data_IF_064279910192
#
_entry.id   IF_064279910192
#
_cell.length_a   1.000
_cell.length_b   1.000
_cell.length_c   1.000
_cell.angle_alpha   90.00
_cell.angle_beta   90.00
_cell.angle_gamma   90.00
#
_symmetry.space_group_name_H-M   'P 1'
#
loop_
_entity.id
_entity.type
_entity.pdbx_description
1 polymer ?
#
# COMPACT_ATOMS: atom_id res chain seq x y z
N UNK A 1 11.78 -53.79 -67.13
CA UNK A 1 11.55 -51.95 -66.96
C UNK A 1 11.31 -51.61 -65.48
N UNK A 2 11.68 -50.61 -64.83
CA UNK A 2 11.63 -49.94 -63.57
C UNK A 2 11.78 -50.74 -61.93
N UNK A 3 12.49 -50.50 -61.34
CA UNK A 3 13.57 -49.61 -61.15
C UNK A 3 13.67 -49.24 -59.78
N UNK A 4 13.49 -50.30 -58.61
CA UNK A 4 13.04 -50.07 -57.19
C UNK A 4 14.39 -49.82 -56.65
N UNK A 5 14.99 -48.28 -56.72
CA UNK A 5 16.28 -47.91 -55.63
C UNK A 5 15.94 -48.48 -54.18
N UNK A 6 16.68 -49.16 -53.70
CA UNK A 6 17.12 -49.13 -52.16
C UNK A 6 18.00 -48.26 -51.96
N UNK A 7 17.48 -47.04 -51.10
CA UNK A 7 17.77 -46.17 -50.55
C UNK A 7 18.15 -46.54 -48.68
N UNK A 8 19.20 -46.97 -48.51
CA UNK A 8 19.59 -47.38 -47.19
C UNK A 8 19.72 -45.88 -46.28
N UNK A 9 18.97 -45.35 -45.53
CA UNK A 9 19.11 -44.76 -44.92
C UNK A 9 20.16 -44.88 -43.41
N UNK A 10 21.02 -44.25 -43.14
CA UNK A 10 22.58 -44.34 -42.32
C UNK A 10 21.93 -43.52 -41.10
N UNK A 11 21.38 -43.80 -40.53
CA UNK A 11 21.18 -43.34 -38.77
C UNK A 11 22.52 -42.95 -38.39
N UNK A 12 22.77 -41.69 -38.70
CA UNK A 12 24.42 -41.39 -38.18
C UNK A 12 23.58 -40.97 -36.35
N UNK A 13 24.28 -41.72 -35.53
CA UNK A 13 23.86 -41.27 -33.89
C UNK A 13 25.23 -40.31 -33.60
N UNK A 14 24.82 -38.99 -33.79
CA UNK A 14 25.23 -38.27 -32.80
C UNK A 14 26.00 -38.11 -31.71
N UNK A 15 26.72 -38.97 -31.30
CA UNK A 15 27.12 -38.82 -29.65
C UNK A 15 26.96 -37.28 -29.43
N UNK A 16 26.28 -36.59 -28.50
CA UNK A 16 26.43 -35.16 -28.19
C UNK A 16 27.40 -35.49 -26.43
N UNK A 17 28.71 -35.05 -27.19
CA UNK A 17 29.59 -34.75 -25.57
C UNK A 17 28.97 -33.59 -24.65
N UNK A 18 28.15 -33.69 -23.73
CA UNK A 18 28.08 -32.96 -22.87
C UNK A 18 28.98 -31.98 -22.52
N UNK A 19 30.25 -30.82 -22.81
CA UNK A 19 30.52 -30.29 -22.06
C UNK A 19 30.10 -29.54 -20.76
N UNK A 20 30.55 -30.27 -19.65
CA UNK A 20 29.73 -29.58 -18.19
C UNK A 20 30.63 -28.23 -18.04
N UNK A 21 29.79 -27.55 -18.22
CA UNK A 21 30.51 -26.02 -18.26
C UNK A 21 30.39 -26.16 -16.40
N UNK A 22 31.23 -26.32 -15.99
CA UNK A 22 32.03 -25.82 -14.34
C UNK A 22 31.22 -24.40 -13.97
N UNK A 23 29.88 -24.97 -13.12
CA UNK A 23 29.56 -23.52 -12.25
C UNK A 23 30.95 -23.11 -11.29
N UNK A 24 31.01 -21.66 -11.45
CA UNK A 24 31.55 -21.10 -9.78
C UNK A 24 31.27 -21.98 -9.17
N UNK A 25 31.99 -22.59 -8.06
CA UNK A 25 31.54 -23.18 -6.55
C UNK A 25 31.67 -21.55 -5.54
N UNK A 26 30.94 -21.25 -5.27
CA UNK A 26 30.61 -19.74 -4.10
C UNK A 26 31.20 -20.50 -3.27
N UNK A 27 32.60 -20.31 -2.84
CA UNK A 27 33.16 -20.44 -1.43
C UNK A 27 33.03 -19.49 -0.73
N UNK A 28 32.29 -19.30 -0.31
CA UNK A 28 31.83 -17.97 0.49
C UNK A 28 30.84 -17.96 1.72
N UNK A 29 30.87 -18.27 2.81
CA UNK A 29 30.00 -18.30 4.22
C UNK A 29 28.88 -16.45 3.83
N UNK A 30 27.90 -16.85 3.22
CA UNK A 30 27.32 -15.36 3.51
C UNK A 30 27.33 -14.68 3.89
N UNK A 31 28.44 -13.62 4.00
CA UNK A 31 28.35 -12.51 5.02
C UNK A 31 27.43 -12.04 5.52
N UNK A 32 26.76 -11.56 6.67
CA UNK A 32 25.27 -11.09 6.58
C UNK A 32 25.53 -9.68 6.60
N UNK A 33 25.25 -9.45 5.23
CA UNK A 33 25.07 -7.79 4.72
C UNK A 33 24.63 -7.07 5.75
N UNK A 34 25.56 -5.98 6.36
CA UNK A 34 25.14 -5.02 7.36
C UNK A 34 23.45 -4.44 7.00
N UNK A 35 23.33 -4.15 8.03
CA UNK A 35 21.32 -3.14 7.77
C UNK A 35 21.63 -1.83 7.05
N UNK A 36 20.66 -1.75 6.45
CA UNK A 36 21.10 0.05 5.24
C UNK A 36 20.66 0.71 6.90
N UNK A 37 21.67 1.88 6.59
CA UNK A 37 21.30 3.03 7.40
C UNK A 37 21.11 4.55 5.99
N UNK A 38 19.83 5.19 6.55
CA UNK A 38 19.28 6.12 5.83
C UNK A 38 18.40 6.63 6.46
N UNK A 39 17.52 7.75 5.54
CA UNK A 39 16.52 7.97 5.70
C UNK A 39 15.42 7.85 4.16
N UNK A 40 13.81 7.73 4.38
CA UNK A 40 13.30 7.47 3.41
C UNK A 40 12.28 8.76 3.25
N UNK A 41 12.20 9.42 2.54
CA UNK A 41 11.40 10.85 2.39
C UNK A 41 10.43 10.72 1.29
N UNK A 42 8.98 11.28 2.17
CA UNK A 42 7.80 11.01 1.01
C UNK A 42 7.19 12.71 1.35
N UNK A 43 7.15 13.28 -0.15
CA UNK A 43 6.59 14.42 -0.07
C UNK A 43 5.27 13.87 -1.07
N UNK A 44 4.26 14.65 -0.88
CA UNK A 44 2.86 14.04 -1.70
C UNK A 44 2.59 16.03 -2.02
N UNK A 45 1.95 16.18 -3.39
CA UNK A 45 1.44 17.43 -3.62
C UNK A 45 0.10 16.87 -3.90
N UNK A 46 -0.98 18.04 -3.20
CA UNK A 46 -2.32 17.79 -2.94
C UNK A 46 -3.12 18.34 -4.52
N UNK A 47 -4.06 16.92 -4.49
CA UNK A 47 -4.92 17.49 -5.82
C UNK A 47 -6.30 18.26 -5.56
N UNK A 48 -6.64 18.67 -6.74
CA UNK A 48 -7.86 19.45 -5.89
C UNK A 48 -8.98 19.06 -5.36
N UNK A 49 -9.13 18.10 -5.26
CA UNK A 49 -10.14 17.08 -4.36
C UNK A 49 -9.26 16.42 -2.93
N UNK A 50 -8.15 17.08 -2.34
CA UNK A 50 -7.70 16.84 -1.46
C UNK A 50 -8.14 16.96 -0.22
N UNK A 51 -9.53 18.26 -0.21
CA UNK A 51 -10.20 18.56 0.89
C UNK A 51 -11.89 18.65 0.41
N UNK A 52 -12.51 17.42 0.27
CA UNK A 52 -13.80 17.79 0.71
C UNK A 52 -15.01 18.18 1.60
N UNK A 53 -15.68 18.70 1.17
CA UNK A 53 -16.83 19.75 2.07
C UNK A 53 -17.80 19.25 2.35
N UNK A 54 -18.64 18.55 2.96
CA UNK A 54 -19.86 18.03 3.28
C UNK A 54 -20.69 18.74 4.91
N UNK A 55 -22.20 19.08 4.12
CA UNK A 55 -22.69 19.59 5.02
C UNK A 55 -23.24 18.33 6.15
N UNK A 56 -22.83 18.54 7.16
CA UNK A 56 -23.06 17.57 8.47
C UNK A 56 -24.34 18.62 9.26
N UNK A 57 -25.64 18.13 9.77
CA UNK A 57 -26.81 18.99 9.64
C UNK A 57 -27.10 20.15 9.01
N UNK A 58 -28.27 20.79 9.51
CA UNK A 58 -28.78 22.04 8.81
C UNK A 58 -27.34 22.70 8.30
N UNK A 59 -26.40 23.37 8.98
CA UNK A 59 -25.61 24.39 9.13
C UNK A 59 -23.88 24.20 8.93
N UNK A 60 -23.72 23.19 9.69
CA UNK A 60 -22.28 22.97 9.94
C UNK A 60 -21.40 22.18 8.57
N UNK A 61 -20.19 23.08 8.39
CA UNK A 61 -19.84 22.58 7.21
C UNK A 61 -18.55 21.76 7.93
N UNK A 62 -18.47 20.44 7.00
CA UNK A 62 -17.30 19.93 7.81
C UNK A 62 -16.58 19.61 6.58
N UNK A 63 -14.65 19.96 6.86
CA UNK A 63 -14.38 19.28 5.64
C UNK A 63 -13.46 18.40 6.47
N UNK A 64 -13.35 17.45 5.34
CA UNK A 64 -12.43 16.10 5.82
C UNK A 64 -11.41 16.08 5.06
N UNK A 65 -10.17 15.39 5.58
CA UNK A 65 -9.20 15.01 4.65
C UNK A 65 -8.71 13.68 4.72
N UNK A 66 -8.32 13.28 3.51
CA UNK A 66 -7.99 11.79 3.34
C UNK A 66 -7.05 11.54 4.01
N UNK A 67 -7.49 9.97 4.43
CA UNK A 67 -6.84 9.31 5.21
C UNK A 67 -6.20 8.49 4.32
N UNK A 68 -4.75 7.97 4.77
CA UNK A 68 -3.66 7.54 4.04
C UNK A 68 -2.94 6.51 4.93
N UNK A 69 -1.59 5.75 4.06
CA UNK A 69 -1.18 4.89 4.49
C UNK A 69 0.47 4.73 3.67
N UNK A 70 1.40 4.69 3.86
CA UNK A 70 2.37 4.53 3.29
C UNK A 70 3.06 3.32 3.94
N UNK A 71 3.49 2.13 2.73
CA UNK A 71 4.33 1.34 3.41
C UNK A 71 5.81 0.57 2.60
N UNK A 72 6.42 0.03 3.14
CA UNK A 72 7.54 -0.29 2.28
C UNK A 72 7.22 -1.97 2.28
N UNK A 73 7.79 -2.87 0.54
CA UNK A 73 7.41 -3.79 0.39
C UNK A 73 8.68 -4.19 0.02
N UNK A 74 9.25 -5.48 -0.07
CA UNK A 74 10.69 -6.20 -0.64
C UNK A 74 10.31 -6.28 -1.99
N UNK A 75 11.12 -6.24 -2.85
CA UNK A 75 11.37 -7.07 -4.38
C UNK A 75 10.21 -8.54 -4.63
N UNK A 76 9.78 -8.64 -3.22
CA UNK A 76 8.80 -10.05 -3.95
C UNK A 76 7.44 -9.44 -3.99
N UNK A 77 7.29 -8.20 -2.90
CA UNK A 77 5.77 -7.60 -3.05
C UNK A 77 5.58 -8.11 -1.67
N UNK A 78 6.69 -8.74 -0.60
CA UNK A 78 6.07 -8.88 0.63
C UNK A 78 6.27 -7.71 1.36
N UNK A 79 5.40 -7.94 2.39
CA UNK A 79 5.23 -6.91 3.34
C UNK A 79 6.44 -6.72 4.09
N UNK A 80 7.11 -5.42 4.53
CA UNK A 80 7.97 -4.95 5.29
C UNK A 80 8.04 -4.03 6.47
N UNK A 81 7.35 -2.84 6.29
CA UNK A 81 7.21 -1.88 7.37
C UNK A 81 6.21 -0.90 6.86
N UNK A 82 5.08 -0.18 8.11
CA UNK A 82 4.90 1.12 7.77
C UNK A 82 5.14 2.33 8.20
N UNK A 83 5.71 3.03 7.02
CA UNK A 83 6.29 4.36 7.20
C UNK A 83 5.12 5.09 7.83
N UNK A 84 4.05 5.27 7.28
CA UNK A 84 2.89 6.06 7.87
C UNK A 84 1.52 5.40 7.62
N UNK A 85 0.63 6.48 8.50
CA UNK A 85 -0.47 5.49 8.41
C UNK A 85 -1.13 6.99 9.45
N UNK A 86 -2.61 7.25 9.23
CA UNK A 86 -3.20 8.40 9.25
C UNK A 86 -4.37 7.68 11.01
N UNK A 87 -3.76 8.30 11.38
CA UNK A 87 -4.07 7.84 13.06
C UNK A 87 -5.53 7.20 13.13
N UNK A 88 -6.68 8.04 12.63
CA UNK A 88 -7.55 7.05 12.66
C UNK A 88 -7.88 6.13 11.98
N UNK A 89 -7.02 5.97 10.66
CA UNK A 89 -7.05 4.35 10.46
C UNK A 89 -6.33 3.68 10.91
N UNK A 90 -5.16 3.49 11.60
CA UNK A 90 -4.59 2.77 12.71
C UNK A 90 -5.15 2.39 13.47
N UNK A 91 -5.95 3.20 14.36
CA UNK A 91 -6.68 2.70 15.63
C UNK A 91 -7.79 2.57 15.74
N UNK A 92 -8.40 2.70 14.65
CA UNK A 92 -10.12 2.15 14.04
C UNK A 92 -10.99 3.71 14.74
N UNK A 93 -10.50 4.87 14.97
CA UNK A 93 -10.84 5.92 15.62
C UNK A 93 -12.13 6.90 15.30
N UNK A 94 -13.18 5.92 14.70
CA UNK A 94 -14.20 6.35 13.46
C UNK A 94 -15.11 7.84 14.53
N UNK A 95 -15.66 8.72 13.61
CA UNK A 95 -16.49 9.42 14.08
C UNK A 95 -17.74 9.00 13.91
N UNK A 96 -18.48 8.84 15.02
CA UNK A 96 -20.21 7.95 15.37
C UNK A 96 -21.27 8.82 14.67
N UNK A 97 -21.63 8.10 13.41
CA UNK A 97 -22.91 8.67 12.60
C UNK A 97 -24.04 8.79 14.31
N UNK A 98 -25.50 8.91 13.53
CA UNK A 98 -26.78 8.79 13.77
C UNK A 98 -26.78 7.26 14.80
N UNK A 99 -27.06 6.75 15.51
CA UNK A 99 -27.26 5.56 16.21
C UNK A 99 -25.62 4.36 16.57
N UNK A 100 -24.70 5.31 16.05
CA UNK A 100 -23.74 4.43 16.28
C UNK A 100 -22.78 4.46 17.24
N UNK A 101 -22.53 3.31 17.55
CA UNK A 101 -21.93 3.07 18.93
C UNK A 101 -20.14 2.97 18.59
N UNK A 102 -19.60 4.43 19.10
CA UNK A 102 -17.93 4.68 18.75
C UNK A 102 -17.17 3.67 18.96
N UNK A 103 -17.26 2.70 19.77
CA UNK A 103 -16.52 1.53 19.93
C UNK A 103 -17.01 -0.13 19.21
N UNK A 104 -17.86 0.41 18.50
CA UNK A 104 -18.50 -1.10 17.31
C UNK A 104 -17.55 -0.89 16.12
N UNK A 105 -17.72 1.30 15.72
CA UNK A 105 -17.60 1.53 14.43
C UNK A 105 -16.29 0.93 14.25
N UNK A 106 -16.66 -0.30 12.90
CA UNK A 106 -15.04 -0.54 11.30
C UNK A 106 -16.03 0.51 10.22
N UNK A 107 -14.60 0.42 9.53
CA UNK A 107 -14.41 1.44 8.13
C UNK A 107 -13.57 0.54 7.53
N UNK A 108 -14.11 -0.45 7.23
CA UNK A 108 -13.27 -1.20 6.24
C UNK A 108 -12.62 -1.25 4.95
N UNK A 109 -13.99 -0.17 4.44
CA UNK A 109 -13.57 0.49 3.19
C UNK A 109 -12.12 1.44 3.29
N UNK A 110 -12.01 1.88 4.42
CA UNK A 110 -11.19 3.20 4.31
C UNK A 110 -9.79 2.93 3.66
N UNK A 111 -8.96 1.93 4.14
CA UNK A 111 -7.48 1.59 3.17
C UNK A 111 -7.46 0.31 3.64
N UNK A 112 -8.08 -0.54 2.58
CA UNK A 112 -8.41 -2.01 2.93
C UNK A 112 -6.93 -2.42 1.96
N UNK A 113 -6.46 -2.49 1.38
CA UNK A 113 -5.50 -2.73 0.46
C UNK A 113 -4.29 -2.54 1.59
N UNK A 114 -4.11 -1.75 2.20
CA UNK A 114 -2.58 -1.82 3.30
C UNK A 114 -3.08 -2.72 4.71
N UNK A 115 -4.67 -2.54 5.16
CA UNK A 115 -5.00 -2.89 6.30
C UNK A 115 -4.64 -4.84 5.99
N UNK A 116 -5.02 -5.25 4.95
CA UNK A 116 -5.06 -6.41 4.56
C UNK A 116 -3.29 -7.07 4.84
N UNK A 117 -2.83 -6.47 3.82
CA UNK A 117 -0.89 -6.16 4.15
C UNK A 117 -0.85 -6.43 5.34
N UNK A 118 -1.10 -5.26 6.13
CA UNK A 118 -0.57 -5.14 7.64
C UNK A 118 -1.07 -6.41 8.44
N UNK A 119 -2.37 -6.81 8.40
CA UNK A 119 -2.41 -8.10 8.90
C UNK A 119 -2.10 -9.26 9.36
N UNK A 120 -1.22 -9.83 7.49
CA UNK A 120 -1.24 -10.81 7.48
C UNK A 120 0.19 -11.29 7.45
N UNK A 121 1.26 -10.08 7.90
CA UNK A 121 2.31 -10.30 7.74
C UNK A 121 2.99 -9.57 9.19
N UNK A 122 2.58 -8.66 9.67
CA UNK A 122 2.74 -7.13 10.26
C UNK A 122 3.33 -7.59 12.01
N UNK A 123 3.93 -9.21 12.28
CA UNK A 123 4.20 -9.35 13.84
C UNK A 123 5.24 -9.20 14.68
N UNK A 124 6.18 -8.91 14.05
CA UNK A 124 7.35 -8.25 14.65
C UNK A 124 8.51 -7.91 13.98
N UNK A 125 9.06 -6.53 14.36
CA UNK A 125 9.48 -6.03 15.28
C UNK A 125 8.09 -5.13 15.68
N UNK A 126 7.57 -4.60 17.13
CA UNK A 126 6.58 -3.45 17.26
C UNK A 126 7.19 -2.47 16.44
N UNK A 127 8.35 -1.99 16.54
CA UNK A 127 8.73 -0.98 15.49
C UNK A 127 8.79 -0.71 13.77
N UNK A 128 8.47 -1.54 13.29
CA UNK A 128 8.57 -2.07 12.04
C UNK A 128 6.19 -1.90 11.69
N UNK A 129 5.92 -2.20 12.69
CA UNK A 129 4.53 -2.30 12.63
C UNK A 129 3.40 -2.82 13.63
N UNK A 130 4.37 -3.65 14.43
CA UNK A 130 3.15 -4.28 15.55
C UNK A 130 3.03 -3.78 16.61
N UNK A 131 3.20 -2.36 16.71
CA UNK A 131 2.57 -1.29 17.34
C UNK A 131 1.14 -1.01 16.75
N UNK A 132 0.42 -1.32 15.78
CA UNK A 132 -0.67 -1.05 14.63
C UNK A 132 -1.40 -2.30 14.64
N UNK A 133 -0.54 -3.34 15.08
CA UNK A 133 -1.29 -4.66 14.90
C UNK A 133 -2.22 -4.86 16.37
N UNK A 134 -3.65 -5.80 15.45
CA UNK A 134 -4.66 -5.70 16.97
C UNK A 134 -5.19 -4.41 17.58
N UNK A 135 -4.89 -3.52 17.45
CA UNK A 135 -5.22 -2.25 17.63
C UNK A 135 -7.06 -1.77 17.20
N UNK A 136 -7.45 -2.87 15.67
CA UNK A 136 -8.40 -3.44 15.56
C UNK A 136 -9.21 -3.74 15.74
N UNK A 137 -9.00 -4.97 16.84
CA UNK A 137 -9.48 -5.39 17.67
C UNK A 137 -9.31 -5.06 18.83
N UNK A 138 -8.96 -3.83 19.29
CA UNK A 138 -9.33 -3.74 20.86
C UNK A 138 -10.85 -2.91 21.10
N UNK A 139 -11.36 -3.50 21.99
CA UNK A 139 -12.66 -2.63 22.30
C UNK A 139 -12.45 -0.69 22.51
N UNK A 140 -11.24 -0.32 22.92
CA UNK A 140 -10.81 0.92 23.32
C UNK A 140 -9.97 1.05 22.46
N UNK A 141 -10.28 2.52 21.83
CA UNK A 141 -9.60 3.27 20.66
C UNK A 141 -8.39 4.12 21.06
N UNK A 142 -7.95 3.90 22.35
CA UNK A 142 -7.01 4.90 22.98
C UNK A 142 -5.34 4.60 22.84
N UNK A 143 -5.09 3.86 22.45
CA UNK A 143 -3.98 3.46 22.36
C UNK A 143 -2.29 4.66 22.38
N UNK A 144 -1.70 4.16 22.96
CA UNK A 144 -0.49 5.42 23.56
C UNK A 144 0.86 5.08 23.50
N UNK A 145 0.74 4.16 22.60
CA UNK A 145 2.53 3.20 21.92
C UNK A 145 2.94 4.28 21.56
N UNK A 146 4.82 4.63 21.99
CA UNK A 146 5.47 5.74 21.15
C UNK A 146 6.06 5.20 19.72
N UNK A 147 5.22 3.76 19.96
CA UNK A 147 5.89 3.26 18.40
C UNK A 147 4.72 3.53 17.22
N UNK A 148 3.89 3.86 17.48
CA UNK A 148 2.39 4.30 17.12
C UNK A 148 2.48 5.66 16.95
N UNK A 149 3.06 6.14 17.86
CA UNK A 149 3.29 7.52 17.51
C UNK A 149 4.07 7.65 16.37
N UNK A 150 5.06 7.07 16.49
CA UNK A 150 6.36 7.18 15.65
C UNK A 150 5.51 6.65 14.07
N UNK A 151 5.02 6.03 13.91
CA UNK A 151 4.34 5.92 12.75
C UNK A 151 2.55 6.61 12.31
N UNK A 152 1.56 6.56 13.46
CA UNK A 152 0.74 7.55 12.29
C UNK A 152 0.95 9.07 13.73
N UNK A 153 -0.14 9.77 12.61
CA UNK A 153 0.02 11.42 12.14
C UNK A 153 -1.88 11.56 11.79
N UNK A 154 -1.82 13.38 12.01
CA UNK A 154 -2.61 13.80 11.66
C UNK A 154 -2.77 14.00 9.89
N UNK A 155 -3.71 14.11 9.24
CA UNK A 155 -2.93 14.46 7.52
C UNK A 155 -2.72 16.14 7.54
N UNK A 156 -1.98 16.77 7.38
CA UNK A 156 -1.92 18.29 7.46
C UNK A 156 -2.42 18.81 6.43
N UNK A 157 -3.01 20.09 6.90
CA UNK A 157 -3.89 21.23 6.28
C UNK A 157 -3.20 21.18 4.94
N UNK A 158 -2.39 21.42 4.40
CA UNK A 158 -1.80 21.45 3.26
C UNK A 158 -0.67 20.71 3.16
N UNK A 159 -0.28 19.77 1.42
CA UNK A 159 0.91 19.03 1.57
C UNK A 159 0.80 18.06 2.26
N UNK A 160 1.67 17.37 2.40
CA UNK A 160 2.32 16.34 3.09
C UNK A 160 4.36 15.93 2.75
N UNK A 161 4.52 15.48 3.97
CA UNK A 161 5.98 15.54 4.17
C UNK A 161 6.28 14.57 5.54
N UNK A 162 7.30 13.67 5.27
CA UNK A 162 7.58 12.59 5.90
C UNK A 162 8.84 12.32 5.79
N UNK A 163 9.81 11.95 6.63
CA UNK A 163 10.59 11.51 6.95
C UNK A 163 10.82 10.26 7.71
N UNK A 164 11.43 9.36 7.62
CA UNK A 164 11.22 7.67 8.17
C UNK A 164 12.71 7.28 7.75
N UNK A 165 13.52 7.43 9.15
CA UNK A 165 14.51 6.92 9.73
C UNK A 165 14.95 4.88 9.33
N UNK A 166 15.65 4.53 8.76
CA UNK A 166 15.52 2.98 8.37
C UNK A 166 15.35 2.51 9.68
N UNK A 167 14.98 1.09 10.02
CA UNK A 167 14.69 0.52 11.57
C UNK A 167 15.92 -0.61 11.12
N UNK A 168 16.18 -0.75 11.93
CA UNK A 168 17.24 -2.42 12.31
C UNK A 168 16.48 -3.39 11.12
N UNK A 169 16.97 -3.85 10.64
CA UNK A 169 16.75 -5.69 9.91
C UNK A 169 16.44 -5.39 8.59
N UNK A 170 16.42 -3.78 7.92
CA UNK A 170 15.88 -3.56 6.99
C UNK A 170 17.89 -3.91 5.86
N UNK A 171 17.72 -4.87 4.93
CA UNK A 171 18.80 -4.94 4.54
C UNK A 171 19.03 -4.36 2.83
N UNK A 172 19.83 -3.76 1.96
CA UNK A 172 20.52 -3.14 1.27
C UNK A 172 19.94 -3.55 0.29
N UNK A 173 19.16 -2.97 -0.71
CA UNK A 173 18.43 -3.96 -2.06
C UNK A 173 17.39 -2.52 -2.85
N UNK A 174 16.43 -3.45 -3.32
CA UNK A 174 14.96 -2.94 -4.38
C UNK A 174 14.39 -3.07 -2.92
N UNK A 175 13.28 -2.21 -3.07
CA UNK A 175 11.94 -1.69 -2.13
C UNK A 175 11.34 -1.33 -3.17
N UNK A 176 9.51 -1.87 -2.99
CA UNK A 176 8.92 -1.28 -3.51
C UNK A 176 8.09 -0.42 -2.50
N UNK A 177 7.70 0.87 -2.47
CA UNK A 177 7.10 2.01 -1.57
C UNK A 177 5.54 1.78 -2.40
N UNK A 178 4.99 1.77 -1.33
CA UNK A 178 3.28 1.72 -1.60
C UNK A 178 3.00 2.90 -0.56
N UNK A 179 1.20 3.41 -1.85
CA UNK A 179 0.41 4.53 -0.81
C UNK A 179 -0.62 4.36 -0.95
N UNK A 180 -1.78 4.04 -0.13
CA UNK A 180 -3.26 3.97 -0.40
C UNK A 180 -3.55 4.93 0.16
N UNK A 181 -4.98 6.29 -0.24
CA UNK A 181 -5.21 7.59 -0.17
C UNK A 181 -6.90 7.22 -0.82
N UNK A 182 -7.70 7.32 0.40
CA UNK A 182 -8.81 7.59 0.16
C UNK A 182 -9.53 8.75 1.11
N UNK A 183 -10.82 9.20 0.57
CA UNK A 183 -11.59 10.25 0.90
C UNK A 183 -12.84 9.88 1.36
N UNK A 184 -13.72 10.13 2.98
CA UNK A 184 -14.73 9.02 3.35
C UNK A 184 -15.79 10.14 2.52
N UNK A 185 -16.85 9.99 2.35
CA UNK A 185 -18.27 10.52 1.42
C UNK A 185 -18.16 10.83 0.13
N UNK A 186 -16.69 10.25 -0.65
CA UNK A 186 -16.47 11.08 -2.13
C UNK A 186 -17.44 9.83 -2.63
N UNK A 187 -18.94 10.17 -2.65
CA UNK A 187 -19.90 9.54 -3.49
C UNK A 187 -19.99 10.32 -5.07
N UNK A 188 -20.49 9.09 -5.81
CA UNK A 188 -20.76 9.80 -7.33
C UNK A 188 -21.57 8.59 -7.88
N UNK A 189 -21.98 8.86 -9.11
CA UNK A 189 -22.90 7.99 -10.04
C UNK A 189 -22.66 6.60 -9.50
N UNK A 190 -21.61 5.82 -9.79
CA UNK A 190 -20.99 4.62 -9.41
C UNK A 190 -21.07 4.15 -7.90
N UNK A 191 -20.85 5.12 -7.11
CA UNK A 191 -20.38 4.58 -5.76
C UNK A 191 -21.61 6.00 -5.37
N UNK A 192 -22.58 5.48 -5.17
CA UNK A 192 -23.67 6.09 -4.75
C UNK A 192 -24.11 6.37 -2.49
N UNK A 193 -24.54 7.25 -2.06
CA UNK A 193 -24.52 7.06 -0.40
C UNK A 193 -25.92 6.25 -0.26
N UNK A 194 -26.60 6.08 -0.80
CA UNK A 194 -27.78 4.96 -0.55
C UNK A 194 -27.77 3.76 -0.80
N UNK A 195 -26.85 3.24 -1.87
CA UNK A 195 -26.69 2.22 -2.06
C UNK A 195 -26.82 0.76 -0.86
N UNK A 196 -27.54 0.05 -1.01
CA UNK A 196 -27.17 -0.64 0.39
C UNK A 196 -26.36 -2.23 0.62
N UNK A 197 -26.14 -2.34 1.41
CA UNK A 197 -25.04 -3.82 1.19
C UNK A 197 -25.80 -4.93 0.11
N UNK A 198 -24.81 -5.07 -0.28
CA UNK A 198 -24.74 -6.44 -1.15
C UNK A 198 -24.89 -5.87 -2.56
N UNK A 199 -25.78 -4.22 -2.88
CA UNK A 199 -25.85 -3.83 -4.17
C UNK A 199 -24.19 -3.47 -4.90
N UNK A 200 -25.18 -3.13 -5.72
CA UNK A 200 -23.44 -2.66 -6.84
C UNK A 200 -23.33 -1.23 -6.14
N UNK A 201 -22.20 -0.83 -6.42
CA UNK A 201 -21.74 0.40 -5.72
C UNK A 201 -21.55 0.80 -3.85
N UNK A 202 -22.04 -0.56 -3.44
CA UNK A 202 -21.75 -0.19 -2.03
C UNK A 202 -20.47 0.22 -1.70
N UNK A 203 -20.16 1.03 -0.56
CA UNK A 203 -18.94 1.51 -0.19
C UNK A 203 -19.06 1.51 1.48
N UNK A 204 -19.91 0.81 2.16
CA UNK A 204 -20.03 1.15 3.52
C UNK A 204 -21.82 2.30 3.84
N UNK A 205 -22.29 2.16 2.73
CA UNK A 205 -23.79 3.08 3.40
C UNK A 205 -23.09 4.63 3.55
N UNK A 206 -23.94 5.09 3.72
CA UNK A 206 -24.22 6.61 4.26
C UNK A 206 -22.86 7.81 5.00
N UNK A 207 -22.43 6.23 5.44
CA UNK A 207 -21.05 6.73 6.80
C UNK A 207 -20.20 5.65 5.81
N UNK A 208 -20.54 5.71 4.80
CA UNK A 208 -19.08 4.55 3.82
C UNK A 208 -17.85 5.60 3.20
N UNK A 209 -17.19 5.42 2.38
CA UNK A 209 -16.32 5.87 1.90
C UNK A 209 -16.56 6.46 0.33
N UNK A 210 -17.88 6.03 -0.47
CA UNK A 210 -18.21 6.24 -1.35
C UNK A 210 -17.06 5.79 -2.50
N UNK A 211 -16.49 6.75 -3.34
CA UNK A 211 -14.86 6.37 -4.31
C UNK A 211 -14.19 5.29 -3.47
N UNK A 212 -14.13 3.90 -3.78
CA UNK A 212 -12.43 3.58 -3.00
C UNK A 212 -11.25 4.30 -3.63
N UNK A 213 -10.78 3.48 -2.03
CA UNK A 213 -8.90 4.11 -2.17
C UNK A 213 -8.54 3.85 -3.28
N UNK A 214 -7.28 4.44 -3.53
CA UNK A 214 -6.31 5.08 -5.22
C UNK A 214 -5.13 4.32 -4.52
N UNK A 215 -4.43 3.66 -5.11
CA UNK A 215 -3.14 2.85 -4.55
C UNK A 215 -2.07 3.04 -5.85
N UNK A 216 -1.44 3.80 -4.87
CA UNK A 216 -0.09 3.98 -5.87
C UNK A 216 1.31 3.13 -5.56
N UNK A 217 2.16 2.89 -6.65
CA UNK A 217 3.23 2.07 -6.29
C UNK A 217 4.75 2.96 -6.89
N UNK A 218 6.11 2.93 -6.32
CA UNK A 218 7.36 2.83 -6.89
C UNK A 218 8.23 2.15 -6.21
N UNK A 219 9.86 2.39 -7.11
CA UNK A 219 10.74 1.20 -6.52
C UNK A 219 11.88 2.13 -6.44
N UNK A 220 12.32 1.96 -5.01
CA UNK A 220 13.77 2.79 -4.74
C UNK A 220 14.79 1.42 -4.72
N UNK A 221 15.96 2.03 -4.58
CA UNK A 221 17.00 1.22 -4.23
C UNK A 221 17.68 1.97 -2.51
N UNK A 222 17.90 1.11 -1.67
CA UNK A 222 18.38 1.23 -0.05
C UNK A 222 19.54 0.47 -0.63
N UNK A 223 20.47 1.35 0.44
CA UNK A 223 21.35 0.85 0.93
C UNK A 223 23.15 1.39 0.16
N UNK A 224 22.65 1.97 -1.11
CA UNK A 224 23.69 2.56 -1.94
C UNK A 224 24.25 3.90 -1.74
N UNK A 225 23.69 4.86 -2.97
CA UNK A 225 23.33 6.01 -3.73
C UNK A 225 22.01 6.42 -3.30
N UNK A 226 21.85 7.88 -3.31
CA UNK A 226 20.75 8.25 -3.11
C UNK A 226 19.80 7.91 -4.66
N UNK A 227 18.52 7.10 -3.95
CA UNK A 227 17.33 6.89 -4.82
C UNK A 227 16.23 7.70 -5.01
N UNK A 228 15.46 7.19 -5.66
CA UNK A 228 14.24 8.20 -6.18
C UNK A 228 13.19 7.53 -7.31
N UNK A 229 12.17 8.07 -6.90
CA UNK A 229 10.52 7.37 -7.39
C UNK A 229 9.87 8.54 -7.23
N UNK A 230 8.80 8.38 -8.25
CA UNK A 230 7.50 9.05 -8.55
C UNK A 230 6.59 7.81 -8.26
N UNK A 231 5.80 7.98 -7.21
CA UNK A 231 4.91 6.59 -6.65
C UNK A 231 3.60 6.54 -7.75
N UNK A 232 3.35 6.14 -9.22
CA UNK A 232 2.72 6.05 -9.85
C UNK A 232 1.41 5.40 -9.44
N UNK A 233 -0.02 5.55 -9.92
CA UNK A 233 -1.24 5.06 -9.58
C UNK A 233 -1.25 3.73 -10.11
N UNK A 234 -1.66 2.97 -9.80
CA UNK A 234 -1.75 1.21 -10.41
C UNK A 234 -3.09 0.80 -10.22
N UNK A 235 -3.88 1.49 -9.37
CA UNK A 235 -5.41 0.85 -9.35
C UNK A 235 -5.96 1.68 -8.23
N UNK A 236 -7.20 0.73 -7.70
CA UNK A 236 -8.26 1.31 -6.13
C UNK A 236 -7.81 0.06 -5.64
N UNK A 237 -8.53 0.21 -4.47
CA UNK A 237 -8.62 -0.86 -3.02
C UNK A 237 -10.68 -1.22 -3.37
N UNK A 238 -10.79 -2.50 -2.35
CA UNK A 238 -12.47 -2.65 -2.91
C UNK A 238 -13.07 -1.75 -2.28
N UNK A 239 -14.50 -1.40 -3.18
CA UNK A 239 -15.36 -0.20 -2.32
C UNK A 239 -15.49 -0.07 -0.97
N UNK A 240 -16.01 -1.38 -0.65
CA UNK A 240 -16.69 -2.07 0.42
C UNK A 240 -15.50 -2.13 1.57
N UNK A 241 -14.05 -2.62 1.31
CA UNK A 241 -12.95 -3.32 1.80
C UNK A 241 -13.09 -4.69 2.35
N UNK A 242 -13.78 -5.67 1.35
CA UNK A 242 -14.22 -6.66 1.54
C UNK A 242 -12.84 -7.43 0.83
N UNK A 243 -11.84 -7.07 0.47
CA UNK A 243 -10.82 -7.60 -0.27
C UNK A 243 -9.63 -6.90 0.15
N UNK A 244 -8.33 -7.60 0.08
CA UNK A 244 -6.99 -6.39 0.03
C UNK A 244 -6.28 -6.29 -1.28
N UNK A 245 -6.80 -7.17 -2.59
CA UNK A 245 -6.71 -6.73 -4.08
C UNK A 245 -5.95 -5.48 -4.58
N UNK A 246 -5.44 -5.49 -5.31
CA UNK A 246 -5.51 -4.03 -6.12
C UNK A 246 -6.59 -4.17 -7.66
N UNK A 247 -7.09 -3.56 -7.57
CA UNK A 247 -8.19 -3.73 -9.04
C UNK A 247 -8.02 -2.05 -10.01
N UNK A 248 -7.78 -2.48 -10.90
CA UNK A 248 -6.75 -1.99 -12.35
C UNK A 248 -7.81 -0.87 -13.09
N UNK A 249 -9.23 -1.22 -13.00
CA UNK A 249 -9.99 -0.27 -13.58
C UNK A 249 -10.17 0.85 -13.10
N UNK A 250 -10.23 2.31 -13.52
CA UNK A 250 -10.51 3.51 -12.78
C UNK A 250 -11.54 4.42 -13.35
N UNK A 251 -12.24 3.64 -14.35
CA UNK A 251 -13.88 4.34 -15.34
C UNK A 251 -14.33 5.12 -14.46
N UNK A 252 -14.80 4.41 -13.29
CA UNK A 252 -15.55 4.57 -12.45
C UNK A 252 -15.47 5.78 -11.58
N UNK A 253 -13.82 6.07 -11.17
CA UNK A 253 -13.43 7.12 -10.30
C UNK A 253 -13.61 8.35 -11.34
N UNK A 254 -14.05 9.68 -10.54
CA UNK A 254 -14.27 11.32 -10.69
C UNK A 254 -13.65 11.63 -9.95
N UNK A 255 -13.90 12.36 -8.39
CA UNK A 255 -13.12 13.23 -7.68
C UNK A 255 -12.08 12.63 -7.17
N UNK A 256 -12.03 11.36 -6.51
CA UNK A 256 -10.96 10.07 -6.06
C UNK A 256 -9.55 10.60 -6.86
N UNK A 257 -9.53 10.65 -7.92
CA UNK A 257 -8.47 10.57 -9.02
C UNK A 257 -7.89 11.89 -9.17
N UNK A 258 -8.34 13.12 -8.19
CA UNK A 258 -8.08 14.07 -8.41
C UNK A 258 -7.44 14.97 -6.66
N UNK A 259 -7.82 13.57 -5.74
CA UNK A 259 -7.43 13.78 -4.67
C UNK A 259 -5.65 14.11 -4.74
N UNK A 260 -4.92 13.38 -5.11
CA UNK A 260 -3.91 13.69 -5.29
C UNK A 260 -2.77 14.05 -6.48
N UNK A 261 -1.77 14.78 -6.00
CA UNK A 261 -1.06 15.80 -7.80
C UNK A 261 -0.19 14.31 -7.89
N UNK A 262 0.56 14.58 -7.00
CA UNK A 262 2.05 13.80 -7.01
C UNK A 262 2.30 13.05 -5.90
N UNK A 263 3.13 12.09 -5.88
CA UNK A 263 3.89 11.80 -4.89
C UNK A 263 5.36 10.93 -5.41
N UNK A 264 6.59 12.13 -4.52
CA UNK A 264 7.65 11.81 -4.25
C UNK A 264 8.29 10.48 -3.31
N UNK A 265 9.15 9.91 -3.22
CA UNK A 265 9.57 9.00 -2.34
C UNK A 265 11.29 9.18 -2.63
N UNK A 266 12.21 9.37 -1.96
CA UNK A 266 14.03 9.58 -1.67
C UNK A 266 14.50 8.40 -0.71
N UNK A 267 15.28 7.75 -1.20
CA UNK A 267 16.17 7.53 0.01
C UNK A 267 16.92 8.08 0.35
N UNK A 268 17.59 8.41 1.23
CA UNK A 268 19.04 9.24 1.18
C UNK A 268 19.79 8.64 2.30
N UNK A 269 20.99 8.20 2.01
CA UNK A 269 21.68 7.53 2.34
C UNK A 269 22.50 8.13 4.18
N UNK A 270 22.51 6.84 5.28
CA UNK A 270 22.87 7.39 6.41
C UNK A 270 24.49 7.56 6.04
N UNK A 271 24.83 8.71 6.58
CA UNK A 271 26.79 9.06 6.78
C UNK A 271 27.30 8.27 8.02
#
# INVERSE_FOLDING_TARGET
MDGFKRYAALAAVAAATAAATAQPRWTGIAEAAEDARGTIRISLVEGKEWTHSFRAMLVAKVTNRPQMAFWLEDASGAYVATIFATRRTAVQDWRAGFGEKRELIKRPSSLPVWARKHAERGVEPKSLCGACHGLHKRPKKDATDPALAAMTGATPKSGFSREWILLPGIKPGRYVVRAEINHSKDFNAAYPENAGEGEAGWSGGSMGSGQPSLVYEGTIVIGGEPSAATLERIGHGHPSGASGEVFRGLESLTTALEIVESIRVEFVPGG
#
